data_IF_855414056950
#
_entry.id   IF_855414056950
#
_cell.length_a   1.000
_cell.length_b   1.000
_cell.length_c   1.000
_cell.angle_alpha   90.00
_cell.angle_beta   90.00
_cell.angle_gamma   90.00
#
_symmetry.space_group_name_H-M   'P 1'
#
loop_
_entity.id
_entity.type
_entity.pdbx_description
1 polymer ?
#
# COMPACT_ATOMS: atom_id res chain seq x y z
N UNK A 1 -23.63 41.13 31.28
CA UNK A 1 -23.49 40.17 31.34
C UNK A 1 -23.36 38.84 30.48
N UNK A 2 -22.00 38.74 30.29
CA UNK A 2 -22.07 37.41 28.88
C UNK A 2 -21.67 36.21 29.61
N UNK A 3 -22.27 35.58 28.61
CA UNK A 3 -22.45 34.16 28.46
C UNK A 3 -21.03 33.25 29.11
N UNK A 4 -20.38 32.80 30.24
CA UNK A 4 -19.33 31.84 30.02
C UNK A 4 -19.57 30.72 29.25
N UNK A 5 -18.87 30.57 28.29
CA UNK A 5 -18.78 29.29 27.47
C UNK A 5 -17.98 28.18 28.40
N UNK A 6 -17.97 26.83 28.72
CA UNK A 6 -17.28 26.00 29.51
C UNK A 6 -16.39 25.53 28.85
N UNK A 7 -15.16 25.84 27.87
CA UNK A 7 -14.67 24.80 27.04
C UNK A 7 -14.39 23.10 28.22
N UNK A 8 -14.97 22.61 27.81
CA UNK A 8 -14.61 20.91 28.78
C UNK A 8 -13.42 20.55 27.94
N UNK A 9 -12.10 20.98 28.30
CA UNK A 9 -10.68 20.05 27.85
C UNK A 9 -10.88 18.48 28.22
N UNK A 10 -11.44 18.33 26.88
CA UNK A 10 -11.45 16.70 26.78
C UNK A 10 -9.69 16.30 27.19
N UNK A 11 -9.01 15.25 28.00
CA UNK A 11 -7.87 15.17 27.98
C UNK A 11 -7.54 14.05 26.39
N UNK A 12 -6.35 15.06 25.36
CA UNK A 12 -5.72 14.96 25.01
C UNK A 12 -5.11 13.48 25.72
N UNK A 13 -5.79 11.94 25.11
CA UNK A 13 -4.72 10.84 25.02
C UNK A 13 -3.71 10.76 23.90
N UNK A 14 -2.41 11.11 25.25
CA UNK A 14 -0.86 10.83 24.59
C UNK A 14 -1.22 9.42 24.21
N UNK A 15 -1.01 8.96 23.17
CA UNK A 15 -0.84 7.76 22.56
C UNK A 15 0.64 7.24 22.33
N UNK A 16 1.09 6.49 23.44
CA UNK A 16 2.72 6.47 23.51
C UNK A 16 2.94 5.55 22.53
N UNK A 17 3.72 6.04 21.31
CA UNK A 17 3.86 5.16 19.58
C UNK A 17 4.90 3.83 20.30
N UNK A 18 5.52 3.91 21.50
CA UNK A 18 6.35 2.62 22.06
C UNK A 18 5.63 1.82 23.03
N UNK A 19 4.46 1.97 22.72
CA UNK A 19 3.86 0.95 23.98
C UNK A 19 4.02 -0.86 23.40
N UNK A 20 4.62 -1.43 24.21
CA UNK A 20 5.15 -2.68 23.41
C UNK A 20 4.19 -3.76 23.10
N UNK A 21 3.90 -3.46 21.80
CA UNK A 21 2.52 -4.46 20.87
C UNK A 21 3.12 -5.52 21.21
N UNK A 22 2.62 -7.05 21.39
CA UNK A 22 3.02 -8.16 21.29
C UNK A 22 3.27 -8.15 19.62
N UNK A 23 4.63 -9.05 19.43
CA UNK A 23 4.55 -9.17 17.97
C UNK A 23 3.47 -9.57 16.95
N UNK A 24 2.94 -9.24 15.88
CA UNK A 24 2.34 -9.38 15.23
C UNK A 24 1.84 -11.33 14.61
N UNK A 25 0.75 -11.99 14.79
CA UNK A 25 0.94 -13.36 14.41
C UNK A 25 1.57 -13.19 13.27
N UNK A 26 0.68 -12.35 11.60
CA UNK A 26 1.04 -12.16 10.89
C UNK A 26 2.74 -12.14 10.34
N UNK A 27 3.43 -11.02 11.06
CA UNK A 27 4.88 -10.97 10.69
C UNK A 27 5.36 -12.19 11.47
N UNK A 28 5.53 -12.98 12.75
CA UNK A 28 5.44 -14.38 13.27
C UNK A 28 4.89 -15.19 12.05
N UNK A 29 4.48 -15.45 12.02
CA UNK A 29 4.00 -16.66 10.72
C UNK A 29 4.99 -16.33 8.96
N UNK A 30 4.74 -15.60 8.93
CA UNK A 30 5.74 -15.25 7.89
C UNK A 30 7.26 -15.00 8.14
N UNK A 31 7.80 -14.87 9.53
CA UNK A 31 9.11 -15.00 9.34
C UNK A 31 9.54 -16.25 9.76
N UNK A 32 8.83 -17.34 10.40
CA UNK A 32 8.77 -18.80 10.35
C UNK A 32 8.67 -19.26 9.08
N UNK A 33 7.85 -19.15 8.39
CA UNK A 33 7.87 -19.77 6.83
C UNK A 33 8.61 -19.80 6.34
N UNK A 34 8.93 -18.51 6.11
CA UNK A 34 9.51 -17.59 4.85
C UNK A 34 10.54 -16.36 5.04
N UNK A 35 11.59 -16.74 5.94
CA UNK A 35 11.99 -15.56 6.80
C UNK A 35 12.79 -14.28 5.33
N UNK A 36 12.87 -14.89 4.38
CA UNK A 36 13.53 -14.23 3.31
C UNK A 36 12.97 -13.53 2.45
N UNK A 37 11.47 -13.43 2.82
CA UNK A 37 10.31 -12.60 2.71
C UNK A 37 10.03 -11.20 3.45
N UNK A 38 10.51 -11.58 4.54
CA UNK A 38 10.65 -10.32 5.20
C UNK A 38 11.51 -9.53 5.61
N UNK A 39 11.51 -8.14 4.80
CA UNK A 39 12.97 -7.31 4.92
C UNK A 39 12.76 -6.54 6.40
N UNK A 40 11.71 -5.78 6.51
CA UNK A 40 11.41 -5.58 7.62
C UNK A 40 10.15 -5.41 8.08
N UNK A 41 9.61 -5.24 9.85
CA UNK A 41 8.59 -5.51 10.22
C UNK A 41 8.20 -4.36 11.23
N UNK A 42 7.54 -3.00 11.14
CA UNK A 42 6.97 -1.96 11.72
C UNK A 42 5.99 -1.91 12.24
N UNK A 43 5.70 -1.75 13.48
CA UNK A 43 4.46 -1.90 14.56
C UNK A 43 4.03 -0.15 14.63
N UNK A 44 3.55 0.46 14.33
CA UNK A 44 3.06 1.80 14.49
C UNK A 44 1.19 2.03 14.34
N UNK A 45 0.99 2.61 15.88
CA UNK A 45 -0.05 3.18 16.29
C UNK A 45 -1.65 1.95 15.80
N UNK A 46 -1.01 1.07 16.31
CA UNK A 46 -1.61 -0.39 16.23
C UNK A 46 -2.25 -1.26 14.79
N UNK A 47 -1.44 -0.99 14.03
CA UNK A 47 -0.98 -1.50 12.85
C UNK A 47 0.57 -2.16 12.19
N UNK A 48 0.22 -3.18 11.67
CA UNK A 48 1.01 -4.08 11.29
C UNK A 48 1.87 -3.52 9.70
N UNK A 49 3.03 -3.28 9.49
CA UNK A 49 3.28 -3.47 8.29
C UNK A 49 4.44 -4.58 8.07
N UNK A 50 4.48 -4.94 7.06
CA UNK A 50 5.64 -5.97 6.56
C UNK A 50 6.34 -5.20 5.29
N UNK A 51 7.70 -5.02 5.28
CA UNK A 51 8.33 -4.50 3.96
C UNK A 51 8.51 -5.73 3.66
N UNK A 52 8.61 -6.62 2.05
CA UNK A 52 8.88 -7.58 1.45
C UNK A 52 9.52 -7.39 0.11
N UNK A 53 10.18 -7.86 -0.47
CA UNK A 53 10.99 -7.97 -1.77
C UNK A 53 10.41 -8.08 -2.38
N UNK A 54 10.10 -7.26 -3.94
CA UNK A 54 9.02 -7.00 -4.75
C UNK A 54 9.10 -8.46 -5.49
N UNK A 55 10.08 -9.39 -5.85
CA UNK A 55 9.96 -11.14 -6.05
C UNK A 55 9.01 -11.75 -5.17
N UNK A 56 8.77 -11.44 -4.23
CA UNK A 56 7.88 -11.81 -2.89
C UNK A 56 6.57 -11.99 -2.89
N UNK A 57 5.88 -10.96 -3.41
CA UNK A 57 4.97 -10.17 -3.07
C UNK A 57 3.82 -10.94 -3.37
N UNK A 58 3.82 -11.38 -4.54
CA UNK A 58 2.62 -12.77 -4.75
C UNK A 58 2.43 -14.07 -4.28
N UNK A 59 3.62 -14.15 -3.77
CA UNK A 59 3.64 -15.67 -3.30
C UNK A 59 3.45 -15.24 -1.56
N UNK A 60 3.63 -14.08 -1.06
CA UNK A 60 3.71 -13.76 0.22
C UNK A 60 2.19 -13.47 0.54
N UNK A 61 0.98 -12.95 -0.65
CA UNK A 61 0.21 -12.62 -0.54
C UNK A 61 -0.73 -13.91 -0.81
N UNK A 62 -0.16 -14.81 -1.78
CA UNK A 62 -1.45 -16.25 -1.88
C UNK A 62 -0.73 -16.99 -0.02
N UNK A 63 -0.14 -16.91 0.61
CA UNK A 63 0.51 -17.59 1.85
C UNK A 63 -0.58 -17.12 2.86
N UNK A 64 -0.44 -15.57 2.86
CA UNK A 64 -1.18 -14.74 3.75
C UNK A 64 -2.48 -15.31 3.67
N UNK A 65 -3.23 -15.64 2.76
CA UNK A 65 -4.63 -15.93 1.54
C UNK A 65 -4.91 -17.33 2.27
N UNK A 66 -4.09 -18.28 2.17
CA UNK A 66 -4.09 -19.61 2.26
C UNK A 66 -3.97 -19.76 3.77
N UNK A 67 -3.26 -19.47 4.58
CA UNK A 67 -2.66 -19.82 5.96
C UNK A 67 -3.99 -20.20 6.84
N UNK A 68 -4.31 -20.88 7.22
CA UNK A 68 -5.30 -21.31 8.21
C UNK A 68 -5.65 -20.75 9.64
N UNK A 69 -4.61 -20.03 9.81
CA UNK A 69 -4.44 -19.30 11.15
C UNK A 69 -4.36 -17.93 10.74
N UNK A 70 -4.47 -17.10 9.62
CA UNK A 70 -4.26 -16.01 9.01
C UNK A 70 -5.39 -15.26 8.28
N UNK A 71 -5.88 -16.48 7.32
CA UNK A 71 -7.18 -16.31 6.13
C UNK A 71 -7.21 -15.00 5.73
N UNK A 72 -6.16 -14.57 4.86
CA UNK A 72 -6.64 -13.01 4.84
C UNK A 72 -7.10 -13.26 3.21
N UNK A 73 -8.26 -13.04 3.65
CA UNK A 73 -9.13 -13.25 2.28
C UNK A 73 -10.38 -12.32 1.89
N UNK A 74 -9.52 -10.91 2.16
CA UNK A 74 -10.04 -9.72 1.50
C UNK A 74 -8.88 -8.73 1.41
N UNK A 75 -8.48 -8.15 -0.02
CA UNK A 75 -7.71 -7.38 0.03
C UNK A 75 -8.94 -6.22 -0.05
N UNK A 76 -8.73 -5.26 0.37
CA UNK A 76 -8.91 -3.77 0.94
C UNK A 76 -8.15 -2.65 0.16
N UNK A 77 -6.97 -2.56 0.00
CA UNK A 77 -7.22 -1.36 -1.38
C UNK A 77 -5.23 -2.30 -1.88
N UNK A 78 -4.88 -1.55 -2.67
CA UNK A 78 -3.65 -1.75 -3.34
C UNK A 78 -3.18 0.04 -3.93
N UNK A 79 -2.37 0.73 -3.19
CA UNK A 79 -2.36 1.91 -3.70
C UNK A 79 -0.42 2.26 -3.90
N UNK A 80 -0.61 2.91 -5.10
CA UNK A 80 1.00 3.94 -4.86
C UNK A 80 1.25 4.39 -4.51
N UNK A 81 3.12 4.71 -4.03
CA UNK A 81 2.84 6.08 -3.12
C UNK A 81 4.19 6.54 -3.95
N UNK A 82 4.86 8.14 -4.23
CA UNK A 82 5.81 8.85 -4.99
C UNK A 82 6.54 9.13 -3.45
N UNK A 83 7.63 8.29 -3.25
CA UNK A 83 8.69 8.97 -1.62
C UNK A 83 9.25 10.61 -3.00
N UNK A 84 9.13 10.93 -3.62
CA UNK A 84 9.68 12.33 -4.48
C UNK A 84 11.08 11.84 -5.43
N UNK A 85 11.77 12.31 -6.40
CA UNK A 85 12.32 12.19 -7.22
C UNK A 85 13.92 12.07 -6.73
N UNK A 86 14.20 12.85 -5.15
CA UNK A 86 15.08 12.41 -4.55
C UNK A 86 15.54 11.27 -3.43
N UNK A 87 14.23 10.60 -3.28
CA UNK A 87 14.48 9.31 -2.97
C UNK A 87 14.80 8.13 -3.54
N UNK A 88 15.30 7.60 -2.69
CA UNK A 88 15.96 6.09 -3.33
C UNK A 88 15.62 4.97 -1.86
N UNK A 89 14.63 4.02 -2.59
CA UNK A 89 13.93 3.52 -3.49
C UNK A 89 12.51 4.76 -3.79
N UNK A 90 12.66 5.18 -4.53
CA UNK A 90 11.58 6.42 -5.29
C UNK A 90 9.62 5.99 -4.94
N UNK A 91 9.38 4.47 -5.19
CA UNK A 91 8.01 4.56 -5.23
C UNK A 91 7.80 3.22 -3.54
N UNK A 92 6.37 3.33 -3.68
CA UNK A 92 5.72 2.35 -2.56
C UNK A 92 5.08 2.20 -3.02
N UNK A 93 4.85 0.62 -2.92
CA UNK A 93 3.49 -0.42 -3.11
C UNK A 93 2.71 -0.75 -1.66
N UNK A 94 1.95 -0.08 -1.26
CA UNK A 94 1.05 -0.77 -0.10
C UNK A 94 -0.36 -1.10 -0.62
N UNK A 95 -0.13 -2.81 0.24
CA UNK A 95 -1.25 -3.95 0.20
C UNK A 95 -1.41 -4.07 1.29
N UNK A 96 -3.09 -3.39 1.56
CA UNK A 96 -4.07 -3.38 2.87
C UNK A 96 -5.18 -4.48 2.83
N UNK A 97 -4.54 -5.66 3.63
CA UNK A 97 -5.27 -7.12 3.62
C UNK A 97 -5.70 -6.99 5.19
N UNK A 98 -7.14 -7.84 4.82
CA UNK A 98 -7.91 -7.96 6.18
C UNK A 98 -8.47 -9.54 5.96
N UNK A 99 -8.55 -9.84 7.43
CA UNK A 99 -9.25 -10.91 7.53
C UNK A 99 -10.64 -11.23 7.98
N UNK A 100 -11.72 -10.96 7.54
CA UNK A 100 -13.18 -11.24 8.02
C UNK A 100 -13.24 -12.03 8.85
N UNK A 101 -12.57 -13.22 8.84
CA UNK A 101 -12.91 -14.10 9.78
C UNK A 101 -12.27 -13.92 11.12
N UNK A 102 -10.86 -13.56 11.17
CA UNK A 102 -10.28 -13.43 11.97
C UNK A 102 -10.04 -11.78 12.77
N UNK A 103 -10.65 -10.70 12.16
CA UNK A 103 -10.90 -9.53 12.62
C UNK A 103 -9.24 -9.35 12.26
N UNK A 104 -8.61 -9.17 11.76
CA UNK A 104 -6.87 -8.62 11.99
C UNK A 104 -6.93 -8.17 10.22
N UNK A 105 -5.51 -6.99 10.36
CA UNK A 105 -5.42 -6.18 9.28
C UNK A 105 -3.22 -6.76 9.19
N UNK A 106 -3.25 -6.46 7.89
CA UNK A 106 -1.62 -6.48 7.95
C UNK A 106 -1.34 -5.72 6.70
N UNK A 107 -0.37 -4.70 6.19
CA UNK A 107 0.15 -4.05 5.11
C UNK A 107 0.96 -4.65 4.87
N UNK A 108 1.29 -4.95 3.64
CA UNK A 108 2.73 -4.96 3.26
C UNK A 108 2.73 -3.54 2.28
N UNK A 109 4.21 -3.90 2.16
CA UNK A 109 4.67 -2.66 1.62
C UNK A 109 5.89 -3.59 0.58
N UNK A 110 6.03 -2.97 -0.64
CA UNK A 110 7.24 -2.97 -1.48
C UNK A 110 7.41 -1.95 -2.24
N UNK A 111 8.88 -1.65 -1.98
CA UNK A 111 9.59 -0.48 -2.60
C UNK A 111 9.93 -0.46 -3.80
N UNK A 112 9.94 0.11 -4.80
CA UNK A 112 10.44 0.27 -6.16
C UNK A 112 11.43 1.54 -6.34
N UNK A 113 12.32 1.45 -7.20
CA UNK A 113 13.59 2.23 -7.53
C UNK A 113 12.36 2.92 -9.01
N UNK A 114 12.92 3.85 -9.31
CA UNK A 114 12.41 4.96 -10.66
C UNK A 114 12.72 4.03 -11.66
N UNK A 115 13.70 3.73 -11.91
CA UNK A 115 14.24 3.39 -13.41
C UNK A 115 13.72 1.56 -13.66
N UNK A 116 13.38 1.08 -12.64
CA UNK A 116 12.66 -0.38 -12.70
C UNK A 116 11.22 -0.41 -11.80
N UNK A 117 10.22 0.53 -11.86
CA UNK A 117 8.96 0.35 -11.29
C UNK A 117 8.17 -0.80 -11.30
N UNK A 118 8.68 -2.02 -11.48
CA UNK A 118 7.96 -3.36 -11.59
C UNK A 118 7.50 -4.00 -10.01
N UNK A 119 6.68 -4.88 -10.42
CA UNK A 119 6.11 -5.63 -9.49
C UNK A 119 5.03 -6.82 -9.97
N UNK A 120 5.17 -8.01 -9.37
CA UNK A 120 4.13 -9.28 -9.59
C UNK A 120 2.36 -8.65 -9.32
N UNK A 121 1.92 -8.53 -10.15
CA UNK A 121 0.67 -8.95 -10.03
C UNK A 121 0.00 -9.60 -9.16
N UNK A 122 -0.73 -9.14 -8.14
CA UNK A 122 -1.64 -9.95 -6.97
C UNK A 122 -2.79 -10.58 -7.55
N UNK A 123 -3.74 -9.94 -8.70
CA UNK A 123 -4.41 -10.56 -9.54
C UNK A 123 -4.92 -11.88 -9.54
N UNK A 124 -3.78 -12.65 -9.52
CA UNK A 124 -3.92 -14.12 -9.41
C UNK A 124 -4.88 -14.69 -7.57
N UNK A 125 -4.15 -13.70 -7.28
CA UNK A 125 -4.66 -14.02 -5.72
C UNK A 125 -5.96 -13.64 -5.11
N UNK A 126 -6.57 -12.40 -5.53
CA UNK A 126 -7.62 -11.29 -5.30
C UNK A 126 -7.78 -10.94 -6.65
N UNK A 127 -9.43 -10.90 -7.00
CA UNK A 127 -9.87 -10.25 -8.67
C UNK A 127 -9.94 -9.19 -8.25
N UNK A 128 -9.94 -8.55 -7.46
CA UNK A 128 -10.34 -6.89 -6.78
C UNK A 128 -9.12 -6.13 -7.64
N UNK A 129 -7.92 -6.62 -7.17
CA UNK A 129 -6.16 -6.54 -7.50
C UNK A 129 -6.75 -5.83 -9.07
N UNK A 130 -7.42 -6.26 -9.59
CA UNK A 130 -7.33 -5.85 -11.20
C UNK A 130 -7.50 -4.34 -11.04
N UNK A 131 -7.93 -3.62 -10.44
CA UNK A 131 -8.90 -2.40 -10.25
C UNK A 131 -7.83 -1.33 -9.39
N UNK A 132 -7.51 -1.92 -8.49
CA UNK A 132 -6.25 -0.97 -8.05
C UNK A 132 -4.93 -1.25 -8.40
N UNK A 133 -4.88 -2.33 -8.86
CA UNK A 133 -3.37 -1.98 -9.52
C UNK A 133 -3.46 -1.64 -11.26
N UNK A 134 -4.45 -1.44 -11.83
CA UNK A 134 -4.32 -0.57 -13.00
C UNK A 134 -4.29 1.15 -12.45
N UNK A 135 -5.34 1.24 -11.58
CA UNK A 135 -5.04 2.98 -10.46
C UNK A 135 -3.89 3.17 -10.33
N UNK A 136 -3.22 2.66 -9.57
CA UNK A 136 -2.00 2.40 -9.34
C UNK A 136 -1.02 2.89 -10.40
N UNK A 137 -1.20 1.86 -11.14
CA UNK A 137 -0.10 1.83 -12.90
C UNK A 137 -0.60 3.62 -13.33
N UNK A 138 -1.72 3.89 -13.45
CA UNK A 138 -1.90 4.67 -14.40
C UNK A 138 -1.90 6.35 -13.65
N UNK A 139 -2.10 6.31 -12.16
CA UNK A 139 -1.11 7.45 -10.91
C UNK A 139 0.02 8.07 -10.91
N UNK A 140 0.82 6.91 -10.97
CA UNK A 140 2.24 6.71 -10.60
C UNK A 140 2.96 6.02 -11.60
N UNK A 141 2.37 5.30 -12.52
CA UNK A 141 3.41 4.23 -13.53
C UNK A 141 4.37 3.28 -13.14
N UNK A 142 3.68 2.60 -12.01
CA UNK A 142 3.91 1.62 -11.51
C UNK A 142 3.30 0.21 -12.48
N UNK A 143 4.19 -0.59 -12.94
CA UNK A 143 4.28 -1.76 -13.86
C UNK A 143 3.69 -3.37 -13.30
N UNK A 144 2.59 -3.64 -13.06
CA UNK A 144 2.19 -4.63 -12.46
C UNK A 144 2.26 -5.89 -13.37
N UNK A 145 3.64 -6.83 -13.57
CA UNK A 145 3.94 -7.88 -14.05
C UNK A 145 2.69 -9.15 -14.07
N UNK A 146 2.53 -10.03 -15.19
CA UNK A 146 1.61 -10.82 -15.65
C UNK A 146 -0.04 -10.10 -15.22
N UNK A 147 -0.14 -8.87 -15.38
CA UNK A 147 -1.27 -7.86 -15.02
C UNK A 147 -1.99 -8.49 -16.50
N UNK A 148 -3.38 -8.98 -15.92
CA UNK A 148 -4.24 -9.54 -17.22
C UNK A 148 -4.49 -8.55 -18.74
N UNK A 149 -4.35 -6.86 -18.13
CA UNK A 149 -5.44 -6.53 -18.55
C UNK A 149 -4.71 -4.54 -18.18
N UNK A 150 -3.46 -4.33 -18.30
CA UNK A 150 -2.72 -3.51 -17.51
C UNK A 150 -2.77 -1.83 -18.51
N UNK A 151 -4.03 -1.20 -18.23
CA UNK A 151 -4.66 -0.28 -18.95
C UNK A 151 -5.21 0.89 -17.79
N UNK A 152 -5.05 2.35 -18.57
CA UNK A 152 -5.34 3.28 -17.46
C UNK A 152 -6.97 3.07 -17.21
N UNK A 153 -7.70 3.77 -16.08
CA UNK A 153 -8.36 3.79 -16.02
C UNK A 153 -9.44 4.24 -14.93
N UNK A 154 -8.56 5.99 -14.76
CA UNK A 154 -8.97 6.88 -14.51
C UNK A 154 -8.62 8.77 -15.48
N UNK A 155 -7.75 8.00 -15.91
CA UNK A 155 -7.40 9.28 -17.01
C UNK A 155 -7.40 8.66 -18.56
N UNK A 156 -7.39 9.76 -19.31
CA UNK A 156 -7.75 9.38 -20.41
C UNK A 156 -6.68 8.43 -21.26
N UNK A 157 -7.11 7.94 -22.13
CA UNK A 157 -6.03 6.74 -22.53
C UNK A 157 -5.07 7.33 -23.09
N UNK A 158 -4.67 8.88 -23.71
CA UNK A 158 -3.88 9.72 -24.76
C UNK A 158 -3.32 10.84 -23.67
N UNK A 159 -3.70 10.56 -22.36
CA UNK A 159 -2.94 11.46 -21.28
C UNK A 159 -1.41 11.20 -20.76
N UNK A 160 -0.43 12.08 -21.33
CA UNK A 160 0.61 11.95 -21.03
C UNK A 160 1.06 12.24 -19.29
N UNK A 161 2.03 11.67 -18.76
CA UNK A 161 2.27 11.39 -17.68
C UNK A 161 1.35 10.54 -16.74
N UNK A 162 2.20 10.47 -15.20
CA UNK A 162 1.00 10.21 -14.20
C UNK A 162 1.00 11.36 -13.03
N UNK A 163 -0.35 11.43 -12.85
CA UNK A 163 -0.77 12.63 -12.05
C UNK A 163 -0.80 12.64 -10.51
N UNK A 164 0.04 11.49 -10.13
CA UNK A 164 0.12 11.59 -8.69
C UNK A 164 1.73 11.69 -8.15
N UNK A 165 2.69 11.43 -9.52
CA UNK A 165 3.97 11.64 -9.27
C UNK A 165 4.07 13.24 -8.68
N UNK A 166 5.10 13.24 -7.45
CA UNK A 166 5.82 14.57 -7.59
C UNK A 166 6.06 15.64 -8.21
N UNK A 167 7.05 15.09 -9.30
CA UNK A 167 7.44 15.61 -10.23
C UNK A 167 6.52 16.40 -11.39
N UNK A 168 5.13 15.56 -11.53
CA UNK A 168 4.54 15.89 -12.48
C UNK A 168 3.61 17.64 -12.13
N UNK A 169 3.45 17.97 -13.49
CA UNK A 169 3.29 19.69 -13.77
C UNK A 169 1.98 20.12 -13.13
N UNK A 170 1.59 20.67 -11.84
CA UNK A 170 0.43 21.30 -11.05
C UNK A 170 -0.41 21.39 -12.80
N UNK A 171 -0.15 21.94 -13.59
CA UNK A 171 -1.13 22.72 -14.71
C UNK A 171 -1.19 21.50 -15.73
N UNK A 172 -0.36 20.35 -15.48
CA UNK A 172 -0.62 18.92 -16.60
C UNK A 172 0.46 19.49 -18.19
N UNK A 173 0.39 18.55 -18.83
CA UNK A 173 1.16 18.97 -20.42
C UNK A 173 0.00 19.03 -21.08
N UNK A 174 0.15 19.94 -21.76
CA UNK A 174 -0.50 19.95 -23.17
C UNK A 174 -0.80 18.73 -24.21
N UNK A 175 -2.64 18.38 -24.50
CA UNK A 175 -3.66 19.80 -24.78
C UNK A 175 -4.08 19.84 -23.14
N UNK A 176 -4.19 19.18 -21.95
CA UNK A 176 -5.05 19.47 -20.73
C UNK A 176 -4.69 20.32 -19.77
N UNK A 177 -3.49 20.90 -20.37
CA UNK A 177 -2.98 22.26 -19.87
C UNK A 177 -4.61 22.97 -19.11
N UNK A 178 -4.63 23.29 -17.93
CA UNK A 178 -5.76 24.97 -17.86
C UNK A 178 -5.41 25.66 -18.34
N UNK A 179 -6.36 26.83 -19.30
CA UNK A 179 -5.75 28.31 -19.27
C UNK A 179 -6.21 29.10 -18.30
#
# INVERSE_FOLDING_TARGET
MEPQNPQANAPEAQTDPDAGTAPSPTATALQREHPEWVVEVIEAFGETTIIVPRAHIAAACGFLKSAPELEYNFLADVCGFDRGPEEEPRFEVNYHLFSITRHHRVRLKVLLDENDPHVPSVTGVWRTANWHERETYDLFGVIFDDHPDLRRILLPDDWQGHALRKDFPLRGYEPYSLE
#
